data_IF_123507234654
#
_entry.id   IF_123507234654
#
_cell.length_a   1.000
_cell.length_b   1.000
_cell.length_c   1.000
_cell.angle_alpha   90.00
_cell.angle_beta   90.00
_cell.angle_gamma   90.00
#
_symmetry.space_group_name_H-M   'P 1'
#
loop_
_entity.id
_entity.type
_entity.pdbx_description
1 polymer ?
#
# COMPACT_ATOMS: atom_id res chain seq x y z
N UNK A 1 -14.16 -5.47 -3.18
CA UNK A 1 -14.39 -4.71 -5.18
C UNK A 1 -15.86 -4.00 -5.48
N UNK A 2 -16.97 -4.27 -4.60
CA UNK A 2 -17.82 -3.83 -4.75
C UNK A 2 -17.70 -2.46 -5.12
N UNK A 3 -17.23 -1.70 -4.08
CA UNK A 3 -16.79 0.01 -4.23
C UNK A 3 -16.76 0.39 -5.80
N UNK A 4 -15.95 -0.25 -6.59
CA UNK A 4 -15.59 0.21 -8.06
C UNK A 4 -16.36 -0.07 -9.39
N UNK A 5 -18.06 -0.44 -8.62
CA UNK A 5 -18.67 -0.75 -9.97
C UNK A 5 -19.68 0.06 -9.36
N UNK A 6 -19.71 0.99 -8.29
CA UNK A 6 -20.69 1.91 -8.37
C UNK A 6 -20.09 3.12 -8.23
N UNK A 7 -20.96 3.78 -8.31
CA UNK A 7 -20.83 5.49 -8.01
C UNK A 7 -20.56 5.72 -6.42
N UNK A 8 -19.71 6.39 -6.46
CA UNK A 8 -19.42 7.20 -5.38
C UNK A 8 -20.14 7.75 -4.85
N UNK A 9 -20.26 7.48 -3.21
CA UNK A 9 -21.59 8.34 -2.42
C UNK A 9 -21.31 10.12 -2.68
N UNK A 10 -22.12 10.76 -2.80
CA UNK A 10 -21.82 12.44 -2.88
C UNK A 10 -21.13 12.88 -1.12
N UNK A 11 -21.29 12.28 -0.37
CA UNK A 11 -20.68 12.79 0.61
C UNK A 11 -19.11 12.51 0.72
N UNK A 12 -18.85 11.16 0.05
CA UNK A 12 -16.86 10.75 -0.31
C UNK A 12 -16.84 11.82 -1.25
N UNK A 13 -17.08 12.43 -2.39
CA UNK A 13 -16.89 13.81 -3.05
C UNK A 13 -17.16 14.98 -2.80
N UNK A 14 -17.90 15.15 -1.55
CA UNK A 14 -17.97 16.26 -1.15
C UNK A 14 -16.56 16.42 0.10
N UNK A 15 -16.50 15.50 0.71
CA UNK A 15 -15.18 15.39 2.09
C UNK A 15 -13.99 15.22 1.40
N UNK A 16 -14.43 14.84 -0.04
CA UNK A 16 -12.97 14.36 -0.91
C UNK A 16 -12.18 16.09 -1.69
N UNK A 17 -13.08 16.81 -1.56
CA UNK A 17 -12.35 18.33 -2.21
C UNK A 17 -11.76 19.08 -0.67
N UNK A 18 -12.07 18.65 0.54
CA UNK A 18 -11.13 19.00 1.50
C UNK A 18 -10.04 18.64 1.84
N UNK A 19 -9.97 17.57 1.27
CA UNK A 19 -8.48 17.36 1.06
C UNK A 19 -7.24 17.78 0.56
N UNK A 20 -5.89 18.70 0.94
CA UNK A 20 -5.39 19.30 0.26
C UNK A 20 -4.40 18.40 -0.47
N UNK A 21 -4.30 18.75 -2.22
CA UNK A 21 -3.31 18.21 -2.57
C UNK A 21 -2.16 18.97 -3.26
N UNK A 22 -2.20 20.38 -2.86
CA UNK A 22 -1.20 20.88 -2.84
C UNK A 22 0.44 20.36 -3.69
N UNK A 23 0.96 19.68 -2.39
CA UNK A 23 2.22 18.65 -2.85
C UNK A 23 1.96 17.98 -3.42
N UNK A 24 1.09 17.25 -4.19
CA UNK A 24 1.26 15.89 -5.20
C UNK A 24 0.97 16.71 -6.57
N UNK A 25 -0.17 18.12 -6.92
CA UNK A 25 0.18 19.08 -7.93
C UNK A 25 1.28 19.53 -7.72
N UNK A 26 2.08 20.18 -7.25
CA UNK A 26 3.50 20.72 -7.04
C UNK A 26 4.37 19.87 -7.59
N UNK A 27 4.59 18.65 -7.56
CA UNK A 27 5.08 17.69 -7.48
C UNK A 27 5.41 17.15 -9.33
N UNK A 28 6.17 17.78 -10.02
CA UNK A 28 6.55 17.90 -11.52
C UNK A 28 6.39 15.92 -12.17
N UNK A 29 7.26 14.78 -11.20
CA UNK A 29 6.91 13.88 -11.69
C UNK A 29 5.75 13.76 -11.38
N UNK A 30 4.74 13.31 -10.79
CA UNK A 30 3.67 13.12 -10.58
C UNK A 30 2.40 14.17 -11.80
N UNK A 31 2.53 14.92 -11.61
CA UNK A 31 2.13 15.83 -12.74
C UNK A 31 2.39 15.25 -14.41
N UNK A 32 3.76 14.98 -14.37
CA UNK A 32 4.22 14.30 -15.73
C UNK A 32 3.56 13.05 -15.89
N UNK A 33 3.18 11.85 -14.95
CA UNK A 33 2.84 10.85 -14.90
C UNK A 33 0.94 10.63 -15.23
N UNK A 34 0.61 11.95 -14.67
CA UNK A 34 -0.52 12.31 -14.69
C UNK A 34 -1.11 12.69 -16.20
N UNK A 35 -0.28 13.36 -16.88
CA UNK A 35 -0.29 13.86 -18.25
C UNK A 35 -0.29 12.90 -19.12
N UNK A 36 0.69 11.54 -18.90
CA UNK A 36 0.82 11.00 -19.86
C UNK A 36 0.50 9.31 -19.28
N UNK A 37 -0.73 9.55 -18.54
CA UNK A 37 -1.30 8.38 -17.60
C UNK A 37 -1.71 7.07 -18.58
N UNK A 38 -2.42 7.70 -19.79
CA UNK A 38 -2.81 6.56 -20.82
C UNK A 38 -1.93 5.85 -21.64
N UNK A 39 -1.04 6.80 -22.22
CA UNK A 39 0.47 5.94 -22.97
C UNK A 39 1.33 5.46 -22.07
N UNK A 40 1.38 6.07 -21.03
CA UNK A 40 2.26 4.90 -19.87
C UNK A 40 1.63 3.44 -19.66
N UNK A 41 0.16 3.40 -19.03
CA UNK A 41 -0.32 2.23 -19.36
C UNK A 41 -0.11 1.15 -20.49
N UNK A 42 -0.55 2.29 -21.58
CA UNK A 42 -0.24 1.02 -22.44
C UNK A 42 1.38 0.95 -22.94
N UNK A 43 1.93 1.52 -22.70
CA UNK A 43 3.64 1.06 -22.73
C UNK A 43 3.79 0.22 -21.50
N UNK A 44 4.39 0.82 -20.37
CA UNK A 44 4.65 -0.39 -19.33
C UNK A 44 3.64 -1.00 -18.73
N UNK A 45 2.44 -0.99 -18.81
CA UNK A 45 1.57 -2.32 -18.26
C UNK A 45 0.98 -3.23 -19.56
N UNK A 46 1.12 -2.77 -20.47
CA UNK A 46 0.46 -3.80 -21.52
C UNK A 46 1.55 -4.12 -22.42
N UNK A 47 2.30 -2.67 -23.08
CA UNK A 47 3.27 -3.40 -24.73
C UNK A 47 4.47 -4.22 -23.66
N UNK A 48 4.98 -3.76 -22.38
CA UNK A 48 6.30 -4.57 -22.00
C UNK A 48 6.41 -5.62 -21.58
N UNK A 49 5.43 -5.89 -20.76
CA UNK A 49 5.29 -6.96 -20.17
C UNK A 49 5.10 -8.55 -21.21
N UNK A 50 4.43 -7.64 -22.51
CA UNK A 50 3.74 -8.75 -23.33
C UNK A 50 5.01 -8.59 -24.35
N UNK A 51 5.65 -8.16 -24.78
CA UNK A 51 6.99 -7.49 -26.02
C UNK A 51 8.25 -8.74 -24.83
N UNK A 52 8.36 -8.34 -23.71
CA UNK A 52 9.34 -8.71 -22.83
C UNK A 52 9.77 -10.39 -23.74
N UNK A 53 9.08 -11.28 -23.10
CA UNK A 53 8.75 -12.85 -23.31
C UNK A 53 8.69 -12.93 -24.86
N UNK A 54 8.23 -11.95 -25.43
CA UNK A 54 8.18 -12.67 -26.69
C UNK A 54 9.60 -12.40 -27.70
N UNK A 55 10.23 -11.61 -27.35
CA UNK A 55 11.51 -11.10 -27.80
C UNK A 55 12.84 -11.93 -27.11
N UNK A 56 12.61 -12.01 -25.86
CA UNK A 56 13.74 -12.31 -25.04
C UNK A 56 13.45 -13.97 -25.05
N UNK A 57 13.15 -14.75 -24.76
CA UNK A 57 12.97 -16.15 -24.85
C UNK A 57 11.60 -16.93 -25.73
N UNK A 58 11.19 -15.91 -26.88
CA UNK A 58 10.23 -16.65 -27.73
C UNK A 58 8.91 -17.11 -27.60
N UNK A 59 8.12 -16.74 -26.45
CA UNK A 59 6.97 -17.50 -26.12
C UNK A 59 5.88 -16.36 -27.26
N UNK A 60 5.07 -16.91 -27.28
CA UNK A 60 3.74 -16.56 -28.59
C UNK A 60 2.62 -15.15 -28.00
N UNK A 61 2.83 -14.33 -28.44
CA UNK A 61 1.72 -12.85 -27.87
C UNK A 61 0.80 -12.94 -27.41
N UNK A 62 0.12 -13.92 -27.59
CA UNK A 62 -1.13 -14.24 -27.00
C UNK A 62 -0.95 -15.21 -25.45
N UNK A 63 -0.13 -16.31 -25.01
CA UNK A 63 0.71 -16.62 -24.28
C UNK A 63 0.98 -15.64 -23.04
N UNK A 64 1.95 -14.78 -24.35
CA UNK A 64 2.19 -13.37 -22.91
C UNK A 64 1.58 -12.50 -22.66
N UNK A 65 0.72 -11.88 -23.56
CA UNK A 65 -0.94 -11.14 -23.09
C UNK A 65 -1.85 -11.41 -22.00
N UNK A 66 -2.38 -12.97 -21.96
CA UNK A 66 -3.44 -13.78 -20.71
C UNK A 66 -2.14 -14.17 -19.63
N UNK A 67 -0.91 -14.51 -19.37
CA UNK A 67 -0.42 -14.97 -18.29
C UNK A 67 0.38 -13.34 -17.76
N UNK A 68 1.50 -12.89 -18.69
CA UNK A 68 2.35 -11.42 -17.89
C UNK A 68 1.60 -10.44 -18.25
N UNK A 69 0.59 -10.29 -18.76
CA UNK A 69 -0.74 -8.85 -18.60
C UNK A 69 -1.67 -9.20 -17.30
N UNK A 70 -2.97 -10.25 -18.21
CA UNK A 70 -4.10 -10.06 -17.46
C UNK A 70 -4.55 -11.23 -16.34
N UNK A 71 -3.41 -12.47 -16.33
CA UNK A 71 -3.62 -13.04 -15.06
C UNK A 71 -2.79 -12.28 -13.75
N UNK A 72 -1.07 -11.83 -14.08
CA UNK A 72 -0.39 -10.87 -13.34
C UNK A 72 -1.73 -9.92 -12.91
N UNK A 73 -2.23 -8.90 -13.89
CA UNK A 73 -2.90 -8.16 -13.25
C UNK A 73 -4.69 -8.58 -12.45
N UNK A 74 -5.12 -9.38 -12.87
CA UNK A 74 -6.15 -9.77 -11.59
C UNK A 74 -5.45 -10.32 -10.03
N UNK A 75 -4.28 -10.96 -10.52
CA UNK A 75 -3.79 -11.21 -9.08
C UNK A 75 -3.23 -10.73 -8.35
N UNK A 76 -2.80 -9.59 -9.03
CA UNK A 76 -2.35 -8.39 -8.24
C UNK A 76 -3.45 -7.60 -7.86
N UNK A 77 -4.67 -6.85 -8.16
CA UNK A 77 -5.72 -6.49 -7.62
C UNK A 77 -6.34 -7.01 -6.71
N UNK A 78 -6.24 -8.51 -6.51
CA UNK A 78 -6.96 -9.41 -5.63
C UNK A 78 -6.12 -9.11 -4.34
N UNK A 79 -5.05 -9.16 -4.53
CA UNK A 79 -4.02 -8.69 -3.40
C UNK A 79 -4.31 -8.02 -2.98
N UNK A 80 -4.20 -6.82 -3.77
CA UNK A 80 -4.46 -5.09 -2.66
C UNK A 80 -5.29 -4.98 -2.67
N UNK A 81 -7.07 -5.89 -2.96
CA UNK A 81 -8.28 -5.47 -2.56
C UNK A 81 -8.40 -6.60 -1.23
N UNK A 82 -7.49 -7.06 -1.11
CA UNK A 82 -7.69 -7.78 0.33
C UNK A 82 -7.44 -7.14 1.74
N UNK A 83 -6.15 -5.89 1.66
CA UNK A 83 -6.49 -5.10 2.33
C UNK A 83 -7.82 -3.97 2.57
N UNK A 84 -8.47 -4.22 1.65
CA UNK A 84 -9.58 -3.05 1.90
C UNK A 84 -10.56 -3.83 2.50
N UNK A 85 -10.32 -5.17 2.24
CA UNK A 85 -12.03 -6.31 2.66
C UNK A 85 -11.34 -7.34 3.85
N UNK A 86 -10.19 -8.40 3.56
CA UNK A 86 -9.76 -9.32 4.43
C UNK A 86 -9.39 -8.54 5.87
N UNK A 87 -8.22 -7.80 4.96
CA UNK A 87 -7.33 -6.90 6.59
C UNK A 87 -8.11 -6.02 7.33
N UNK A 88 -9.58 -5.64 6.92
CA UNK A 88 -10.40 -4.95 8.23
C UNK A 88 -11.77 -6.26 8.44
N UNK A 89 -11.31 -7.64 8.14
CA UNK A 89 -12.49 -8.13 8.95
C UNK A 89 -11.85 -9.28 9.66
N UNK A 90 -10.64 -10.07 9.20
CA UNK A 90 -9.82 -10.87 9.70
C UNK A 90 -8.68 -10.78 10.24
N UNK A 91 -8.40 -10.90 11.42
CA UNK A 91 -6.89 -10.50 12.39
C UNK A 91 -7.15 -10.54 13.75
N UNK A 92 -5.98 -9.74 14.50
CA UNK A 92 -6.09 -10.23 16.38
C UNK A 92 -6.13 -8.19 15.72
N UNK A 93 -7.50 -8.06 16.55
CA UNK A 93 -7.63 -6.37 16.84
C UNK A 93 -6.14 -6.00 18.36
N UNK A 94 -5.23 -5.30 17.31
CA UNK A 94 -4.22 -4.75 17.68
C UNK A 94 -4.58 -3.95 19.25
N UNK A 95 -4.05 -3.80 20.26
CA UNK A 95 -3.68 -3.74 21.66
C UNK A 95 -3.56 -1.98 21.47
N UNK A 96 -3.76 -1.09 20.28
CA UNK A 96 -3.09 0.19 20.56
C UNK A 96 -4.21 1.31 20.32
N UNK A 97 -5.79 0.92 19.56
CA UNK A 97 -6.83 1.62 19.16
C UNK A 97 -8.14 1.31 18.85
N UNK A 98 -8.86 0.70 19.96
CA UNK A 98 -9.99 0.11 19.85
C UNK A 98 -11.02 0.45 19.43
N UNK A 99 -10.92 2.01 18.83
CA UNK A 99 -11.60 2.65 17.82
C UNK A 99 -11.60 2.71 16.73
N UNK A 100 -10.40 2.00 15.89
CA UNK A 100 -10.40 1.58 14.57
C UNK A 100 -11.22 0.67 14.37
N UNK A 101 -11.52 0.18 13.04
CA UNK A 101 -11.71 -0.92 12.38
C UNK A 101 -11.10 -2.17 11.99
N UNK A 102 -9.59 -1.65 11.02
CA UNK A 102 -9.03 -2.67 10.78
C UNK A 102 -8.58 -3.53 11.74
N UNK A 103 -8.02 -4.77 11.81
CA UNK A 103 -7.86 -5.56 12.68
C UNK A 103 -6.57 -5.89 12.73
N UNK A 104 -5.66 -5.55 11.39
CA UNK A 104 -4.24 -5.68 12.04
C UNK A 104 -3.34 -3.85 11.24
N UNK A 105 -4.32 -2.81 11.44
CA UNK A 105 -3.27 -1.68 10.78
C UNK A 105 -3.08 -1.29 12.72
N UNK A 106 -2.22 -1.13 12.79
CA UNK A 106 -1.10 -0.28 14.06
C UNK A 106 -1.40 1.00 13.49
N UNK A 107 -1.31 1.68 14.64
CA UNK A 107 -1.10 3.52 14.60
C UNK A 107 0.41 3.62 13.54
N UNK A 108 1.46 2.57 13.59
CA UNK A 108 2.65 2.55 12.95
C UNK A 108 1.99 3.01 11.21
N UNK A 109 1.26 2.17 10.70
CA UNK A 109 0.45 2.26 9.66
C UNK A 109 0.09 3.48 8.91
N UNK A 110 -0.51 4.41 10.10
CA UNK A 110 -0.99 5.88 9.42
C UNK A 110 0.78 6.49 9.72
N UNK A 111 1.58 6.77 10.40
CA UNK A 111 2.75 7.29 10.88
C UNK A 111 3.79 7.00 10.17
N UNK A 112 4.14 5.69 10.16
CA UNK A 112 5.96 5.34 9.87
C UNK A 112 5.86 4.57 8.37
N UNK A 113 7.04 5.18 7.65
CA UNK A 113 7.17 4.82 6.52
C UNK A 113 7.53 3.03 6.68
N UNK A 114 7.38 2.15 7.18
CA UNK A 114 7.69 0.73 7.40
C UNK A 114 6.08 0.21 7.40
N UNK A 115 4.84 0.88 7.81
CA UNK A 115 3.89 0.37 7.99
C UNK A 115 3.62 -1.14 8.61
N UNK A 116 5.06 -1.48 9.52
CA UNK A 116 4.75 -2.38 10.17
C UNK A 116 5.55 -2.37 11.30
N UNK A 117 5.51 -3.21 12.67
CA UNK A 117 6.05 -3.26 13.72
C UNK A 117 7.17 -3.91 13.83
N UNK A 118 6.95 -4.79 12.95
CA UNK A 118 7.92 -6.64 12.91
C UNK A 118 8.87 -5.85 11.87
N UNK A 119 10.08 -5.83 12.25
CA UNK A 119 11.23 -5.58 11.47
C UNK A 119 11.04 -6.31 10.08
N UNK A 120 11.67 -6.08 8.80
CA UNK A 120 11.28 -6.00 7.59
C UNK A 120 11.63 -7.76 6.93
N UNK A 121 12.15 -8.14 8.11
CA UNK A 121 12.61 -9.85 7.70
C UNK A 121 11.59 -10.57 8.78
N UNK A 122 11.09 -9.92 10.23
CA UNK A 122 9.97 -10.88 10.87
C UNK A 122 8.98 -10.98 10.71
N UNK A 123 8.25 -9.64 9.58
CA UNK A 123 7.04 -9.60 8.99
C UNK A 123 7.21 -9.51 7.69
N UNK A 124 7.71 -10.12 7.29
CA UNK A 124 8.13 -10.48 5.76
C UNK A 124 7.51 -8.78 4.47
N UNK A 125 8.16 -7.88 5.19
CA UNK A 125 7.98 -6.65 4.74
C UNK A 125 8.90 -6.24 3.24
N UNK A 126 8.32 -6.57 2.00
CA UNK A 126 9.27 -6.44 1.13
C UNK A 126 9.37 -4.84 0.54
N UNK A 127 8.78 -4.03 1.25
CA UNK A 127 8.41 -2.76 0.57
C UNK A 127 9.57 -2.03 1.79
N UNK A 128 9.60 -1.98 3.16
CA UNK A 128 10.56 -1.52 3.66
C UNK A 128 11.71 -1.85 3.83
N UNK A 129 11.74 -3.31 3.42
CA UNK A 129 13.01 -4.25 2.30
C UNK A 129 13.43 -3.00 1.19
N UNK A 130 12.87 -2.63 0.16
CA UNK A 130 13.65 -1.66 -0.58
C UNK A 130 13.68 -0.66 -0.49
N UNK A 131 12.78 0.27 0.31
CA UNK A 131 12.86 1.49 0.97
C UNK A 131 14.33 1.43 1.42
N UNK A 132 14.52 0.36 2.48
CA UNK A 132 16.18 1.10 3.36
C UNK A 132 17.16 0.44 2.65
N UNK A 133 17.16 -0.02 1.56
CA UNK A 133 18.13 -0.70 0.16
C UNK A 133 18.29 1.11 0.00
N UNK A 134 16.96 1.76 -0.58
CA UNK A 134 16.53 2.66 -1.31
C UNK A 134 18.15 3.90 -0.48
N UNK A 135 17.24 4.10 0.55
CA UNK A 135 18.14 4.68 1.78
C UNK A 135 19.59 4.30 2.25
N UNK A 136 20.29 3.37 2.14
CA UNK A 136 21.48 3.02 1.85
C UNK A 136 22.21 3.78 0.67
N UNK A 137 21.68 3.51 -0.67
CA UNK A 137 21.89 4.24 -2.02
C UNK A 137 21.74 5.27 -1.81
N UNK A 138 21.27 5.74 -0.81
CA UNK A 138 20.97 7.66 -0.14
C UNK A 138 19.50 8.48 -1.54
N UNK A 139 18.82 7.14 -2.04
CA UNK A 139 18.20 7.30 -3.15
C UNK A 139 16.65 7.90 -2.36
N UNK A 140 16.82 7.38 -0.82
CA UNK A 140 15.51 7.85 0.04
C UNK A 140 16.05 8.54 1.76
N UNK A 141 15.65 9.08 2.07
CA UNK A 141 16.08 10.17 3.12
C UNK A 141 14.82 10.66 4.18
N UNK A 142 14.41 11.08 5.45
CA UNK A 142 13.61 11.64 5.95
C UNK A 142 12.66 10.52 6.31
N UNK A 143 13.34 9.17 6.68
CA UNK A 143 12.40 8.00 6.85
C UNK A 143 11.66 8.60 8.42
N UNK A 144 10.18 8.68 8.34
CA UNK A 144 9.40 8.68 9.25
C UNK A 144 8.90 7.43 10.29
N UNK A 145 9.77 7.56 11.85
CA UNK A 145 9.38 6.49 12.38
C UNK A 145 8.46 6.93 13.43
N UNK A 146 7.68 6.62 14.40
CA UNK A 146 6.98 7.23 15.52
C UNK A 146 8.04 7.18 16.69
N UNK A 147 8.07 7.85 17.72
CA UNK A 147 9.19 7.53 19.33
C UNK A 147 8.37 6.32 19.57
N UNK A 148 9.23 5.65 20.45
CA UNK A 148 8.48 4.78 21.49
C UNK A 148 7.38 5.42 22.35
N UNK A 149 7.96 6.31 22.81
CA UNK A 149 6.78 7.48 23.71
C UNK A 149 5.48 7.52 23.08
N UNK A 150 5.41 7.90 21.73
CA UNK A 150 4.31 8.41 20.98
C UNK A 150 3.35 7.12 20.61
N UNK A 151 4.11 5.95 20.69
CA UNK A 151 3.14 4.78 20.68
C UNK A 151 2.76 4.40 21.83
N UNK A 152 3.56 4.57 23.45
CA UNK A 152 3.35 4.07 24.68
C UNK A 152 1.74 4.89 25.42
N UNK A 153 2.29 6.16 24.64
CA UNK A 153 1.41 7.34 24.82
C UNK A 153 -0.18 6.93 24.46
N UNK A 154 -0.10 6.35 22.94
CA UNK A 154 -1.97 5.92 22.20
C UNK A 154 -2.09 4.74 22.87
N UNK A 155 -1.29 3.57 23.00
CA UNK A 155 -1.84 2.68 23.85
C UNK A 155 -2.12 3.06 24.80
N UNK A 156 -2.33 3.72 25.89
CA UNK A 156 -2.42 3.98 27.54
C UNK A 156 -3.47 5.10 27.08
N UNK A 157 -3.75 6.12 26.15
CA UNK A 157 -5.26 6.50 25.67
C UNK A 157 -6.22 5.94 24.73
N UNK A 158 -5.84 5.18 23.63
CA UNK A 158 -7.12 4.62 22.99
C UNK A 158 -6.51 2.85 23.22
N UNK A 159 -5.92 2.24 23.51
CA UNK A 159 -5.23 0.83 23.34
C UNK A 159 -6.29 0.04 24.24
N UNK A 160 -6.59 -1.35 24.01
CA UNK A 160 -6.89 -2.57 24.62
C UNK A 160 -6.44 -2.97 25.66
N UNK A 161 -6.04 -2.64 26.96
CA UNK A 161 -4.88 -3.00 27.32
C UNK A 161 -5.31 -4.36 28.48
N UNK A 162 -6.70 -5.22 28.00
CA UNK A 162 -6.86 -6.42 28.26
C UNK A 162 -6.06 -7.33 27.53
N UNK A 163 -6.01 -7.01 26.28
CA UNK A 163 -5.17 -7.65 25.04
C UNK A 163 -3.61 -7.73 24.94
N UNK A 164 -3.23 -6.42 25.81
CA UNK A 164 -1.37 -6.37 25.73
C UNK A 164 -0.55 -7.14 26.23
N UNK A 165 -0.91 -8.17 27.05
CA UNK A 165 -0.20 -9.15 27.65
C UNK A 165 0.24 -10.52 26.67
N UNK A 166 -0.39 -10.12 25.45
CA UNK A 166 0.24 -11.54 24.14
C UNK A 166 1.15 -11.06 23.44
N UNK A 167 1.45 -9.46 23.13
CA UNK A 167 2.22 -9.20 22.40
C UNK A 167 4.15 -8.85 22.60
N UNK A 168 4.05 -9.36 23.79
CA UNK A 168 5.76 -9.62 24.25
C UNK A 168 6.58 -10.29 24.34
N UNK A 169 6.35 -11.25 23.72
CA UNK A 169 6.69 -12.12 23.54
C UNK A 169 7.37 -13.28 22.11
#
# INVERSE_FOLDING_TARGET
>A
MGWLMCRKHPDVIEQGKLVDMSDLAANPVISLQRKFYVPLVALIWAAFPTLTPYYMWGEGLWEAWFVCVMFRYVLILNITWCVNSAAHYWGYKVPYDKTLNPVECNIRHVMDYKASEYGPFVGFNPATMFINTMAVLGQAYDLRQPSADMIEERQKRTGDMANTKLSMY
#
